data_IF_401392286150
#
_entry.id   IF_401392286150
#
_cell.length_a   1.000
_cell.length_b   1.000
_cell.length_c   1.000
_cell.angle_alpha   90.00
_cell.angle_beta   90.00
_cell.angle_gamma   90.00
#
_symmetry.space_group_name_H-M   'P 1'
#
loop_
_entity.id
_entity.type
_entity.pdbx_description
1 polymer ?
#
# COMPACT_ATOMS: atom_id res chain seq x y z
N UNK A 1 -2.46 -6.46 12.01
CA UNK A 1 -2.56 -5.82 13.44
C UNK A 1 -3.98 -5.27 13.70
N UNK A 2 -4.00 -4.64 14.60
CA UNK A 2 -4.92 -4.19 15.18
C UNK A 2 -5.46 -2.56 14.42
N UNK A 3 -4.71 -2.40 14.71
CA UNK A 3 -4.74 -0.73 13.82
C UNK A 3 -5.15 -0.97 12.37
N UNK A 4 -4.35 -1.89 11.90
CA UNK A 4 -5.22 -2.70 10.29
C UNK A 4 -5.89 -2.96 9.95
N UNK A 5 -6.59 -3.42 10.41
CA UNK A 5 -8.29 -3.89 10.89
C UNK A 5 -9.21 -3.13 11.74
N UNK A 6 -8.75 -1.86 12.26
CA UNK A 6 -9.78 -0.83 12.82
C UNK A 6 -9.94 -0.34 11.86
N UNK A 7 -8.75 0.16 10.89
CA UNK A 7 -8.39 1.35 10.11
C UNK A 7 -9.71 0.45 8.72
N UNK A 8 -8.99 -0.67 8.37
CA UNK A 8 -9.94 -1.11 7.08
C UNK A 8 -11.74 -1.41 7.35
N UNK A 9 -12.02 -0.76 8.51
CA UNK A 9 -13.73 -0.76 8.41
C UNK A 9 -14.37 0.36 7.81
N UNK A 10 -13.55 1.49 7.87
CA UNK A 10 -13.96 2.77 7.14
C UNK A 10 -13.01 3.06 6.05
N UNK A 11 -11.63 2.35 5.70
CA UNK A 11 -10.66 2.80 4.75
C UNK A 11 -10.64 1.74 3.95
N UNK A 12 -9.90 1.38 2.63
CA UNK A 12 -9.38 0.40 1.79
C UNK A 12 -8.12 0.52 1.74
N UNK A 13 -7.35 -0.62 2.04
CA UNK A 13 -6.01 -0.77 1.89
C UNK A 13 -6.10 -0.88 0.44
N UNK A 14 -5.48 -0.15 -0.33
CA UNK A 14 -5.16 -0.24 -1.76
C UNK A 14 -4.09 -1.56 -2.51
N UNK A 15 -3.48 -1.87 -1.07
CA UNK A 15 -2.43 -2.79 -1.73
C UNK A 15 -3.31 -4.08 -1.85
N UNK A 16 -4.39 -4.40 -0.71
CA UNK A 16 -5.03 -5.83 -0.85
C UNK A 16 -5.74 -5.36 -1.93
N UNK A 17 -6.45 -4.50 -2.36
CA UNK A 17 -7.12 -4.32 -3.86
C UNK A 17 -6.48 -4.55 -5.25
N UNK A 18 -5.18 -4.05 -4.94
CA UNK A 18 -4.46 -4.40 -6.76
C UNK A 18 -3.39 -4.21 -6.56
N UNK A 19 -2.53 -4.65 -5.11
CA UNK A 19 -1.08 -4.89 -5.08
C UNK A 19 -0.40 -5.57 -6.03
N UNK A 20 0.77 -5.80 -6.46
CA UNK A 20 1.66 -6.76 -7.00
C UNK A 20 2.65 -7.38 -5.81
N UNK A 21 2.50 -8.75 -5.66
CA UNK A 21 3.53 -9.27 -4.87
C UNK A 21 3.33 -9.30 -3.44
N UNK A 22 3.86 -9.34 -2.59
CA UNK A 22 3.79 -9.04 -1.05
C UNK A 22 3.84 -7.74 -0.46
N UNK A 23 4.43 -6.91 -1.22
CA UNK A 23 4.10 -5.38 -0.53
C UNK A 23 4.82 -5.04 0.49
N UNK A 24 6.03 -5.67 0.86
CA UNK A 24 7.23 -6.20 1.91
C UNK A 24 7.83 -4.68 1.45
N UNK A 25 7.91 -3.40 2.52
CA UNK A 25 8.42 -2.49 2.31
C UNK A 25 9.69 -2.59 2.99
N UNK A 26 10.05 -3.13 4.02
CA UNK A 26 10.91 -2.93 5.30
C UNK A 26 11.66 -4.21 5.67
N UNK A 27 13.01 -4.66 5.47
CA UNK A 27 14.08 -3.21 5.31
C UNK A 27 14.40 -3.33 4.00
N UNK A 28 14.92 -2.38 3.37
CA UNK A 28 14.69 -2.34 1.65
C UNK A 28 15.65 -2.95 1.17
N UNK A 29 17.14 -3.35 2.02
CA UNK A 29 17.90 -4.50 0.97
C UNK A 29 17.40 -6.02 1.22
N UNK A 30 16.37 -6.01 2.51
CA UNK A 30 15.69 -7.38 2.32
C UNK A 30 14.36 -7.43 3.15
N UNK A 31 13.36 -6.94 1.97
CA UNK A 31 12.29 -6.62 2.47
C UNK A 31 10.97 -8.02 2.98
N UNK A 32 11.23 -8.07 4.20
CA UNK A 32 9.74 -9.11 5.11
C UNK A 32 8.57 -8.61 5.22
N UNK A 33 8.55 -7.46 5.59
CA UNK A 33 7.19 -6.71 6.63
C UNK A 33 6.52 -5.74 5.37
N UNK A 34 5.20 -5.59 5.59
CA UNK A 34 4.88 -5.02 4.93
C UNK A 34 3.99 -3.86 5.73
N UNK A 35 4.66 -2.45 6.20
CA UNK A 35 4.26 -1.84 7.16
C UNK A 35 3.81 -0.20 6.87
N UNK A 36 3.98 0.17 5.22
CA UNK A 36 3.88 1.05 4.49
C UNK A 36 2.56 0.71 4.02
N UNK A 37 1.41 1.94 4.31
CA UNK A 37 0.07 1.41 3.45
C UNK A 37 -0.38 2.45 2.43
N UNK A 38 -1.05 2.87 1.80
CA UNK A 38 -1.75 3.92 1.08
C UNK A 38 -3.62 3.50 1.22
N UNK A 39 -3.97 4.29 2.17
CA UNK A 39 -5.66 4.20 2.22
C UNK A 39 -6.48 5.15 1.64
N UNK A 40 -7.20 4.17 1.25
CA UNK A 40 -8.48 5.23 0.28
C UNK A 40 -9.58 5.16 1.19
N UNK A 41 -10.49 6.14 1.41
CA UNK A 41 -11.87 6.11 2.02
C UNK A 41 -12.49 5.37 0.81
N UNK A 42 -13.61 4.57 1.65
CA UNK A 42 -14.69 4.01 0.79
C UNK A 42 -15.74 4.70 0.56
N UNK A 43 -15.93 4.51 -0.23
CA UNK A 43 -16.88 5.66 -1.45
C UNK A 43 -16.14 6.93 -1.80
N UNK A 44 -14.78 7.18 -1.67
CA UNK A 44 -14.64 8.20 -2.54
C UNK A 44 -14.48 7.93 -4.00
N UNK A 45 -14.26 9.06 -4.89
CA UNK A 45 -14.92 9.18 -6.24
C UNK A 45 -13.08 8.21 -6.89
N UNK A 46 -12.82 7.82 -5.77
CA UNK A 46 -10.85 6.98 -6.44
C UNK A 46 -11.33 5.97 -6.39
N UNK A 47 -10.68 5.41 -7.87
CA UNK A 47 -10.77 3.75 -8.53
C UNK A 47 -8.90 3.56 -8.19
N UNK A 48 -8.65 2.79 -7.22
CA UNK A 48 -7.20 1.56 -7.64
C UNK A 48 -7.37 1.18 -8.74
N UNK A 49 -6.08 1.11 -9.55
CA UNK A 49 -5.92 0.93 -10.54
C UNK A 49 -4.46 -0.16 -10.86
N UNK A 50 -3.72 0.13 -9.72
CA UNK A 50 -2.27 -0.35 -9.27
C UNK A 50 -1.44 -0.01 -8.34
N UNK A 51 -0.72 -1.04 -8.02
CA UNK A 51 0.19 -0.57 -6.63
C UNK A 51 1.53 -1.25 -6.70
N UNK A 52 2.43 -0.98 -6.67
CA UNK A 52 3.60 -1.44 -6.30
C UNK A 52 4.97 -1.10 -5.83
N UNK A 53 5.48 -1.97 -5.40
CA UNK A 53 7.14 -1.53 -4.60
C UNK A 53 8.31 -1.35 -5.44
N UNK A 54 9.02 -0.63 -5.86
CA UNK A 54 10.07 -0.77 -6.38
C UNK A 54 11.11 -0.56 -5.70
N UNK A 55 12.30 -0.80 -6.95
CA UNK A 55 13.53 -0.65 -5.37
C UNK A 55 13.63 0.78 -5.37
N UNK A 56 14.77 0.53 -4.43
CA UNK A 56 15.05 1.73 -4.41
C UNK A 56 16.73 1.71 -2.75
N UNK A 57 17.59 2.85 -2.87
CA UNK A 57 18.38 2.80 -1.62
C UNK A 57 18.23 4.36 -1.16
N UNK A 58 17.17 4.69 -0.84
CA UNK A 58 17.11 6.03 -0.93
C UNK A 58 17.00 6.22 1.05
N UNK A 59 16.11 5.09 1.53
CA UNK A 59 15.70 4.90 2.44
C UNK A 59 15.86 3.51 3.46
N UNK A 60 15.36 3.10 4.77
CA UNK A 60 16.01 1.78 5.07
C UNK A 60 13.95 1.26 4.91
N UNK A 61 12.94 2.08 4.40
CA UNK A 61 11.82 1.05 3.83
C UNK A 61 12.11 1.36 1.98
N UNK A 62 11.41 0.45 1.03
CA UNK A 62 11.28 0.94 0.12
C UNK A 62 9.69 1.64 -0.36
N UNK A 63 9.58 2.38 -1.35
CA UNK A 63 8.03 3.07 -1.28
C UNK A 63 7.17 2.25 -1.49
N UNK A 64 6.20 2.48 -1.29
CA UNK A 64 4.65 2.22 -1.86
C UNK A 64 4.04 3.01 -2.84
N UNK A 65 3.74 2.25 -4.52
CA UNK A 65 3.57 3.79 -4.93
C UNK A 65 1.80 3.12 -5.54
N UNK A 66 1.12 3.90 -5.98
CA UNK A 66 -0.30 3.75 -6.38
C UNK A 66 -0.66 4.71 -7.67
N UNK A 67 -1.25 4.27 -8.18
CA UNK A 67 -2.26 5.04 -9.34
C UNK A 67 -3.77 4.81 -8.78
N UNK A 68 -4.48 6.07 -9.07
CA UNK A 68 -5.73 5.94 -9.09
C UNK A 68 -6.83 6.52 -10.67
N UNK A 69 -7.87 5.72 -10.23
CA UNK A 69 -8.88 6.69 -11.45
C UNK A 69 -9.78 7.26 -11.21
N UNK A 70 -9.84 8.42 -11.27
CA UNK A 70 -11.31 9.53 -10.77
C UNK A 70 -12.77 8.50 -11.33
N UNK A 71 -13.30 8.39 -10.56
CA UNK A 71 -14.59 8.18 -11.06
C UNK A 71 -16.01 9.30 -11.65
#
# INVERSE_FOLDING_TARGET
>A
SRVWRRLSETFEDTWVRVGEGDGFTIPADKPRKRIDYIWVSKGAPFTPVKAWVPQSLASDHLPVVAEFELR
#
